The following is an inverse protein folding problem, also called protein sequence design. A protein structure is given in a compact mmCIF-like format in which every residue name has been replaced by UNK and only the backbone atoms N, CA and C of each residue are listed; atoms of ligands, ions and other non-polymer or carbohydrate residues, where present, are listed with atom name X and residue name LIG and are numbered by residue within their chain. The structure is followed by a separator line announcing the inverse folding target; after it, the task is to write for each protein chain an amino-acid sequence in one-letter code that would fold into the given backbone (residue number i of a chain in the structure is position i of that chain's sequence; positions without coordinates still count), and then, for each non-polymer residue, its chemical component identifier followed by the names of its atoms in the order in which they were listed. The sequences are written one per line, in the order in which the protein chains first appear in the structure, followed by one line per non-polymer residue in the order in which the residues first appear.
data_IF_556461675134
#
_entry.id   IF_556461675134
#
_cell.length_a   1.000
_cell.length_b   1.000
_cell.length_c   1.000
_cell.angle_alpha   90.00
_cell.angle_beta   90.00
_cell.angle_gamma   90.00
#
_symmetry.space_group_name_H-M   'P 1'
#
loop_
_entity.id
_entity.type
_entity.pdbx_description
1 polymer ?
#
# COMPACT_ATOMS: atom_id res chain seq x y z
N UNK A 1 -10.30 50.49 5.47
CA UNK A 1 -10.65 48.98 4.86
C UNK A 1 -9.64 48.18 4.82
N UNK A 2 -9.43 47.48 5.33
CA UNK A 2 -8.45 46.38 5.31
C UNK A 2 -9.12 44.56 4.77
N UNK A 3 -8.76 44.48 3.82
CA UNK A 3 -9.08 42.97 3.01
C UNK A 3 -7.81 42.79 3.46
N UNK A 4 -8.79 41.32 4.23
CA UNK A 4 -8.10 40.00 4.17
C UNK A 4 -8.22 39.51 3.47
N UNK A 5 -6.60 38.55 2.92
CA UNK A 5 -6.58 37.31 1.60
C UNK A 5 -7.30 36.46 2.49
N UNK A 6 -8.30 36.09 1.71
CA UNK A 6 -9.08 34.33 1.49
C UNK A 6 -8.07 33.38 1.40
N UNK A 7 -7.43 32.55 2.26
CA UNK A 7 -6.50 31.43 2.30
C UNK A 7 -7.67 30.27 2.00
N UNK A 8 -8.55 29.98 0.45
CA UNK A 8 -8.34 28.70 0.46
C UNK A 8 -7.81 28.17 -0.55
N UNK A 9 -6.44 26.89 -0.52
CA UNK A 9 -6.13 26.71 -0.99
C UNK A 9 -6.40 25.34 -0.21
N UNK A 10 -7.41 24.63 -1.40
CA UNK A 10 -7.35 22.96 -0.86
C UNK A 10 -6.17 22.35 -0.84
N UNK A 11 -5.69 21.60 0.01
CA UNK A 11 -4.63 20.31 0.27
C UNK A 11 -5.91 19.31 0.23
N UNK A 12 -5.18 18.95 -1.51
CA UNK A 12 -6.16 17.83 -1.50
C UNK A 12 -5.37 15.96 -1.67
N UNK A 13 -4.71 16.17 -1.28
CA UNK A 13 -3.82 14.77 -1.00
C UNK A 13 -4.14 13.88 0.26
N UNK A 14 -4.29 14.85 1.36
CA UNK A 14 -4.39 14.32 2.77
C UNK A 14 -5.37 13.66 3.50
N UNK A 15 -6.35 13.44 2.93
CA UNK A 15 -7.20 13.23 3.65
C UNK A 15 -8.49 11.64 3.50
N UNK A 16 -8.21 10.87 3.89
CA UNK A 16 -9.58 9.90 3.98
C UNK A 16 -9.15 8.87 5.35
N UNK A 17 -10.22 9.73 6.27
CA UNK A 17 -10.72 8.57 7.16
C UNK A 17 -11.60 9.59 8.31
N UNK A 18 -12.68 9.46 8.94
CA UNK A 18 -12.51 9.09 10.17
C UNK A 18 -14.59 9.26 9.94
N UNK A 19 -15.40 8.13 10.77
CA UNK A 19 -15.82 8.11 11.30
C UNK A 19 -17.23 7.13 11.51
N UNK A 20 -17.30 6.38 12.56
CA UNK A 20 -18.69 6.33 13.31
C UNK A 20 -18.46 5.38 14.58
N UNK A 21 -18.37 5.88 15.56
CA UNK A 21 -18.70 5.76 16.98
C UNK A 21 -19.90 5.26 17.42
N UNK A 22 -20.12 4.13 18.03
CA UNK A 22 -21.25 4.37 19.26
C UNK A 22 -22.21 3.16 19.07
N UNK A 23 -22.39 2.27 19.40
CA UNK A 23 -23.09 1.86 20.81
C UNK A 23 -22.69 0.34 21.28
N UNK A 24 -22.39 0.76 23.17
CA UNK A 24 -22.01 -0.49 23.46
C UNK A 24 -23.16 -1.56 23.81
N UNK A 25 -22.33 -2.65 24.11
CA UNK A 25 -23.11 -3.92 24.39
C UNK A 25 -22.42 -4.79 24.67
N UNK A 26 -22.41 -4.98 26.21
CA UNK A 26 -21.77 -5.66 27.09
C UNK A 26 -21.68 -7.11 26.95
N UNK A 27 -20.71 -7.95 26.11
CA UNK A 27 -20.82 -9.61 26.14
C UNK A 27 -19.16 -9.93 26.74
N UNK A 28 -19.45 -9.77 28.13
CA UNK A 28 -17.84 -10.60 28.21
C UNK A 28 -17.46 -11.48 27.03
N UNK A 29 -16.50 -11.37 26.42
CA UNK A 29 -16.18 -12.75 25.36
C UNK A 29 -14.27 -12.65 26.09
N UNK A 30 -14.02 -14.03 25.86
CA UNK A 30 -12.73 -14.21 26.08
C UNK A 30 -11.36 -13.10 25.59
N UNK A 31 -10.81 -12.14 25.75
CA UNK A 31 -9.95 -11.66 25.13
C UNK A 31 -9.64 -11.89 23.91
N UNK A 32 -10.67 -11.36 22.87
CA UNK A 32 -9.99 -11.35 21.15
C UNK A 32 -8.42 -10.79 21.44
N UNK A 33 -7.35 -11.65 20.99
CA UNK A 33 -6.58 -11.01 20.56
C UNK A 33 -6.34 -9.82 19.78
N UNK A 34 -5.65 -8.50 20.17
CA UNK A 34 -6.37 -7.12 19.57
C UNK A 34 -5.24 -7.22 18.49
N UNK A 35 -5.77 -6.79 16.91
CA UNK A 35 -5.34 -7.02 16.05
C UNK A 35 -4.26 -5.61 15.53
N UNK A 36 -4.15 -5.08 16.56
CA UNK A 36 -3.39 -3.66 16.99
C UNK A 36 -1.47 -3.92 17.09
N UNK A 37 -0.81 -4.87 17.11
CA UNK A 37 -0.03 -5.53 16.94
C UNK A 37 0.28 -6.68 16.15
N UNK A 38 2.05 -6.77 15.35
CA UNK A 38 2.03 -7.71 14.78
C UNK A 38 1.82 -7.85 13.24
N UNK A 39 3.63 -8.08 12.70
CA UNK A 39 3.37 -8.38 11.43
C UNK A 39 3.36 -9.85 10.70
N UNK A 40 3.45 -10.60 11.27
CA UNK A 40 2.93 -12.16 11.10
C UNK A 40 2.32 -12.74 12.15
N UNK A 41 1.35 -13.39 11.12
CA UNK A 41 0.13 -14.22 12.06
C UNK A 41 -0.08 -15.51 11.28
N UNK A 42 -0.36 -16.47 12.19
CA UNK A 42 -0.52 -17.97 11.67
C UNK A 42 -1.64 -18.08 11.40
N UNK A 43 -2.38 -18.69 10.96
CA UNK A 43 -3.56 -18.65 10.02
C UNK A 43 -3.78 -20.24 9.97
N UNK A 44 -4.49 -20.41 11.10
CA UNK A 44 -5.44 -22.09 11.17
C UNK A 44 -6.58 -22.11 10.85
N UNK A 45 -6.97 -23.30 10.39
CA UNK A 45 -8.24 -23.93 10.09
C UNK A 45 -8.40 -25.63 10.15
N UNK A 46 -9.68 -26.23 11.09
CA UNK A 46 -9.31 -27.64 11.34
C UNK A 46 -9.39 -28.41 9.89
N UNK A 47 -8.49 -29.30 10.42
CA UNK A 47 -7.78 -30.45 8.67
C UNK A 47 -7.39 -29.25 7.58
N UNK A 48 -6.24 -28.28 8.20
CA UNK A 48 -5.71 -27.72 7.36
C UNK A 48 -4.28 -27.60 7.90
N UNK A 49 -3.04 -27.69 6.94
CA UNK A 49 -2.02 -27.26 7.57
C UNK A 49 -1.94 -25.81 7.73
N UNK A 50 -1.55 -25.38 8.41
CA UNK A 50 -1.49 -24.13 9.40
C UNK A 50 -0.58 -23.16 7.67
N UNK A 51 -0.85 -21.74 7.40
CA UNK A 51 -0.60 -20.95 6.66
C UNK A 51 -0.23 -19.28 7.37
N UNK A 52 0.36 -18.91 6.70
CA UNK A 52 1.08 -17.72 7.17
C UNK A 52 0.31 -16.49 6.69
N UNK A 53 -0.01 -15.30 7.28
CA UNK A 53 -0.18 -13.80 6.67
C UNK A 53 0.98 -13.20 7.49
N UNK A 54 1.58 -12.15 6.16
CA UNK A 54 2.77 -11.30 6.87
C UNK A 54 2.67 -9.57 6.09
N UNK A 55 2.57 -8.96 6.98
CA UNK A 55 2.09 -6.96 6.32
C UNK A 55 3.75 -7.15 6.02
N UNK A 56 3.75 -6.51 4.77
CA UNK A 56 4.62 -6.15 4.23
C UNK A 56 5.19 -4.26 4.51
N UNK A 57 5.72 -3.82 3.74
CA UNK A 57 6.06 -1.92 3.42
C UNK A 57 7.00 -1.91 2.03
N UNK A 58 6.66 -1.47 1.51
CA UNK A 58 6.89 -1.00 0.47
C UNK A 58 7.94 -0.01 0.54
N UNK A 59 9.26 -0.79 1.07
CA UNK A 59 10.70 0.21 1.34
C UNK A 59 11.51 -0.67 0.97
N UNK A 60 12.92 -0.25 0.63
CA UNK A 60 13.96 -0.78 0.43
C UNK A 60 15.02 -0.87 1.73
N UNK A 61 14.20 0.05 2.93
CA UNK A 61 15.41 0.14 4.25
C UNK A 61 15.68 -1.30 4.64
N UNK A 62 17.20 -1.57 4.96
CA UNK A 62 17.86 -2.24 5.22
C UNK A 62 16.60 -3.12 6.48
N UNK A 63 16.13 -2.52 7.16
CA UNK A 63 15.29 -3.03 8.64
C UNK A 63 13.66 -4.02 8.21
N UNK A 64 13.66 -3.72 6.80
CA UNK A 64 12.19 -3.78 6.18
C UNK A 64 12.62 -5.21 5.51
N UNK A 65 13.94 -4.70 4.57
CA UNK A 65 14.26 -5.99 3.53
C UNK A 65 14.81 -6.96 4.17
N UNK A 66 15.55 -7.37 5.27
CA UNK A 66 16.20 -8.11 5.76
C UNK A 66 15.05 -9.18 6.69
N UNK A 67 14.51 -9.78 6.23
CA UNK A 67 13.23 -10.58 7.01
C UNK A 67 13.97 -11.39 8.43
N UNK A 68 13.21 -11.01 9.43
CA UNK A 68 13.31 -11.16 10.85
C UNK A 68 13.60 -12.53 10.90
N UNK A 69 13.69 -13.59 11.74
CA UNK A 69 14.27 -15.15 11.93
C UNK A 69 12.79 -15.35 12.35
N UNK A 70 11.80 -15.24 12.55
CA UNK A 70 10.23 -15.71 12.64
C UNK A 70 9.64 -15.94 11.27
N UNK A 71 9.84 -15.05 10.60
CA UNK A 71 9.13 -14.43 9.11
C UNK A 71 10.04 -15.23 8.62
N UNK A 72 11.59 -15.41 8.33
CA UNK A 72 12.27 -15.97 7.44
C UNK A 72 11.53 -17.44 7.73
N UNK A 73 11.75 -18.39 8.84
CA UNK A 73 11.03 -19.70 9.54
C UNK A 73 9.80 -19.81 8.17
N UNK A 74 9.01 -18.95 8.68
CA UNK A 74 7.74 -19.10 8.12
C UNK A 74 7.39 -19.61 6.54
N UNK A 75 8.40 -18.30 5.62
CA UNK A 75 8.43 -18.29 4.64
C UNK A 75 9.66 -19.46 3.71
N UNK A 76 10.36 -20.08 4.70
CA UNK A 76 11.06 -21.42 3.84
C UNK A 76 10.30 -22.91 4.41
N UNK A 77 9.29 -23.04 5.29
CA UNK A 77 8.56 -23.77 5.88
C UNK A 77 7.22 -23.93 4.87
N UNK A 78 6.92 -22.32 3.82
CA UNK A 78 5.62 -22.97 2.49
C UNK A 78 6.21 -23.42 2.06
N UNK A 79 4.86 -23.98 1.06
CA UNK A 79 5.37 -24.43 -0.21
C UNK A 79 5.01 -23.42 -1.35
N UNK A 80 4.17 -22.39 -0.90
CA UNK A 80 3.90 -21.56 -2.06
C UNK A 80 4.12 -20.25 -1.67
N UNK A 81 4.19 -19.00 -2.19
CA UNK A 81 4.17 -17.78 -1.60
C UNK A 81 2.92 -17.22 -2.26
N UNK A 82 2.61 -16.46 -1.68
CA UNK A 82 0.80 -15.22 -2.38
C UNK A 82 1.51 -14.15 -2.26
N UNK A 83 1.95 -13.23 -3.62
CA UNK A 83 1.53 -11.54 -3.30
C UNK A 83 0.73 -10.87 -3.53
N UNK A 84 0.72 -9.42 -2.78
CA UNK A 84 -1.14 -8.76 -3.88
C UNK A 84 -0.52 -8.69 -5.42
N UNK A 85 1.02 -8.80 -5.65
CA UNK A 85 1.19 -8.95 -7.38
C UNK A 85 1.95 -10.15 -7.69
N UNK A 86 2.05 -10.60 -8.79
CA UNK A 86 3.21 -11.59 -8.81
C UNK A 86 4.12 -10.30 -9.63
N UNK A 87 5.48 -10.54 -9.38
CA UNK A 87 6.32 -9.50 -9.78
C UNK A 87 7.49 -10.23 -11.00
N UNK A 88 6.59 -10.37 -11.51
CA UNK A 88 7.50 -11.52 -12.89
C UNK A 88 7.63 -10.62 -14.17
N UNK A 89 8.55 -10.88 -14.77
CA UNK A 89 9.02 -10.17 -16.19
C UNK A 89 7.50 -9.21 -16.90
N UNK A 90 6.90 -9.78 -17.04
CA UNK A 90 5.45 -9.73 -17.88
C UNK A 90 4.68 -8.86 -16.72
N UNK A 91 4.46 -8.65 -15.61
CA UNK A 91 3.87 -7.80 -15.25
C UNK A 91 4.66 -6.54 -14.74
N UNK A 92 6.08 -6.30 -14.43
CA UNK A 92 6.67 -5.41 -14.37
C UNK A 92 6.63 -4.85 -15.74
N UNK A 93 7.24 -5.32 -16.68
CA UNK A 93 6.67 -4.56 -18.38
C UNK A 93 5.47 -3.79 -17.81
N UNK A 94 4.31 -4.38 -18.08
CA UNK A 94 2.78 -3.77 -17.91
C UNK A 94 2.91 -3.22 -16.90
N UNK A 95 3.36 -3.06 -15.94
CA UNK A 95 3.32 -1.80 -14.61
C UNK A 95 4.36 -0.52 -15.30
N UNK A 96 5.10 -1.07 -15.97
CA UNK A 96 6.06 0.32 -16.39
C UNK A 96 5.05 1.06 -17.78
N UNK A 97 4.72 0.03 -18.29
CA UNK A 97 3.87 0.63 -19.61
C UNK A 97 2.54 1.79 -19.16
N UNK A 98 2.05 1.04 -18.08
CA UNK A 98 1.05 1.25 -17.07
C UNK A 98 1.05 3.09 -16.44
N UNK A 99 2.15 2.94 -16.46
CA UNK A 99 3.06 4.62 -16.02
C UNK A 99 3.48 5.60 -16.84
N UNK A 100 3.24 5.35 -18.68
CA UNK A 100 3.55 6.03 -19.42
C UNK A 100 2.40 6.41 -20.16
N UNK A 101 2.48 7.42 -21.01
CA UNK A 101 1.18 7.93 -21.49
C UNK A 101 1.36 7.11 -23.42
N UNK A 102 0.89 6.87 -23.63
CA UNK A 102 0.29 6.30 -25.35
C UNK A 102 -0.27 6.59 -26.45
N UNK A 103 -0.30 7.72 -25.64
CA UNK A 103 -1.83 8.32 -27.05
C UNK A 103 -0.71 9.62 -27.72
N UNK A 104 0.24 9.70 -27.32
CA UNK A 104 1.22 10.73 -28.02
C UNK A 104 1.35 12.09 -27.33
N UNK A 105 0.56 12.28 -26.15
CA UNK A 105 1.11 13.21 -25.39
C UNK A 105 1.79 13.21 -24.62
N UNK A 106 3.10 14.29 -23.87
CA UNK A 106 3.67 14.94 -23.10
C UNK A 106 2.89 15.38 -21.68
N UNK A 107 3.75 15.05 -20.66
CA UNK A 107 3.31 15.44 -19.40
C UNK A 107 3.23 16.91 -19.07
N UNK A 108 4.21 17.99 -19.95
CA UNK A 108 4.01 19.42 -20.12
C UNK A 108 2.92 19.47 -20.89
N UNK A 109 2.52 19.04 -21.79
CA UNK A 109 1.57 19.53 -22.58
C UNK A 109 0.09 19.59 -21.61
N UNK A 110 -0.30 18.63 -20.47
CA UNK A 110 -1.09 18.39 -19.84
C UNK A 110 -1.31 19.04 -18.46
N UNK A 111 -0.05 19.48 -17.41
CA UNK A 111 0.25 20.21 -16.79
C UNK A 111 0.90 21.76 -16.50
N UNK A 112 1.17 22.01 -17.73
CA UNK A 112 1.68 23.25 -18.15
C UNK A 112 2.94 23.19 -17.41
N UNK A 113 3.66 24.29 -18.43
CA UNK A 113 4.76 24.44 -18.24
C UNK A 113 5.52 24.77 -16.90
N UNK A 114 5.25 25.36 -15.79
CA UNK A 114 5.49 25.70 -14.53
C UNK A 114 5.62 24.52 -13.35
N UNK A 115 4.49 23.72 -13.81
CA UNK A 115 4.21 22.07 -12.58
C UNK A 115 5.36 21.44 -13.29
N UNK A 116 5.12 20.82 -14.28
CA UNK A 116 6.55 19.96 -15.59
C UNK A 116 8.36 20.55 -15.19
N UNK A 117 8.55 21.66 -15.05
CA UNK A 117 10.11 22.34 -14.48
C UNK A 117 10.02 21.90 -12.93
N UNK A 118 8.79 22.15 -12.79
CA UNK A 118 8.99 21.84 -11.01
C UNK A 118 9.13 20.33 -10.44
N UNK A 119 7.99 19.33 -11.35
CA UNK A 119 8.26 17.60 -11.60
C UNK A 119 9.40 17.11 -12.33
N UNK A 120 10.10 17.85 -12.98
CA UNK A 120 11.12 17.45 -13.22
C UNK A 120 12.72 17.54 -12.19
N UNK A 121 12.91 18.97 -12.05
CA UNK A 121 13.74 19.23 -10.70
C UNK A 121 13.41 17.95 -9.77
N UNK A 122 12.96 17.93 -8.82
CA UNK A 122 12.11 16.95 -8.08
C UNK A 122 12.34 15.54 -8.62
N UNK A 123 12.00 15.53 -9.22
CA UNK A 123 12.24 13.57 -10.26
C UNK A 123 13.65 13.47 -10.93
N UNK A 124 14.43 14.76 -11.33
CA UNK A 124 15.99 14.14 -11.46
C UNK A 124 16.81 14.46 -10.11
N UNK A 125 16.52 15.55 -9.54
CA UNK A 125 17.30 14.80 -8.03
C UNK A 125 16.68 13.42 -7.38
N UNK A 126 15.94 12.46 -7.70
CA UNK A 126 16.06 11.74 -7.51
C UNK A 126 16.63 10.34 -8.41
N UNK A 127 17.40 10.61 -9.56
CA UNK A 127 17.85 10.20 -10.24
C UNK A 127 17.47 9.69 -11.95
N UNK A 128 15.90 10.35 -11.78
CA UNK A 128 15.02 9.95 -12.57
C UNK A 128 15.67 10.88 -14.08
N UNK A 129 15.51 10.47 -15.21
CA UNK A 129 16.02 11.13 -16.14
C UNK A 129 14.06 12.17 -16.79
N UNK A 130 14.77 12.96 -17.48
CA UNK A 130 13.88 14.00 -18.02
C UNK A 130 13.00 12.99 -18.70
N UNK A 131 13.31 12.55 -19.95
CA UNK A 131 13.00 11.69 -20.71
C UNK A 131 11.82 10.81 -20.59
N UNK A 132 12.44 10.40 -19.56
CA UNK A 132 11.19 9.19 -18.86
C UNK A 132 10.17 10.22 -18.26
N UNK A 133 10.37 11.37 -17.26
CA UNK A 133 9.05 12.50 -16.55
C UNK A 133 8.60 12.58 -17.88
N UNK A 134 8.82 13.08 -19.03
CA UNK A 134 8.14 13.90 -20.38
C UNK A 134 7.03 12.98 -20.80
N UNK A 135 7.35 11.58 -20.76
CA UNK A 135 6.66 10.38 -20.73
C UNK A 135 5.43 9.67 -20.13
N UNK A 136 5.22 10.14 -18.51
CA UNK A 136 4.90 9.73 -17.75
C UNK A 136 3.66 10.34 -17.53
N UNK A 137 2.26 9.44 -16.92
CA UNK A 137 1.15 9.78 -16.51
C UNK A 137 1.38 11.07 -15.27
N UNK A 138 0.25 11.86 -15.36
CA UNK A 138 0.34 12.93 -13.78
C UNK A 138 -0.06 12.05 -12.87
N UNK A 139 -0.92 10.87 -12.64
CA UNK A 139 -0.67 10.42 -11.59
C UNK A 139 0.42 9.47 -11.26
N UNK A 140 1.54 9.01 -12.17
CA UNK A 140 2.65 7.95 -12.16
C UNK A 140 3.66 8.73 -11.61
N UNK A 141 3.94 9.96 -12.53
CA UNK A 141 4.68 11.35 -11.07
C UNK A 141 4.23 11.47 -9.51
N UNK A 142 3.02 11.55 -9.34
CA UNK A 142 2.98 11.62 -7.93
C UNK A 142 3.13 11.07 -6.72
N UNK A 143 2.73 9.23 -7.54
CA UNK A 143 2.80 8.25 -6.90
C UNK A 143 4.28 7.88 -6.44
N UNK A 144 5.23 7.69 -7.58
CA UNK A 144 6.68 7.96 -7.81
C UNK A 144 7.01 8.78 -6.59
N UNK A 145 6.62 10.01 -6.70
CA UNK A 145 7.28 11.13 -5.69
C UNK A 145 6.38 10.76 -3.79
N UNK A 146 5.71 9.91 -4.30
CA UNK A 146 5.08 9.58 -2.67
C UNK A 146 5.49 8.52 -2.47
N UNK A 147 6.36 7.77 -3.23
CA UNK A 147 7.43 6.87 -2.34
C UNK A 147 8.98 7.22 -1.76
N UNK A 148 9.16 6.24 -0.98
CA UNK A 148 10.99 7.04 -0.09
C UNK A 148 11.72 6.94 -1.45
N UNK A 149 12.44 8.25 -1.34
CA UNK A 149 13.81 7.99 -2.10
C UNK A 149 14.13 6.75 -2.38
N UNK A 150 14.60 5.40 -3.00
CA UNK A 150 15.17 4.27 -2.50
C UNK A 150 16.79 4.47 -2.52
N UNK A 151 17.16 3.43 -1.55
CA UNK A 151 18.97 3.30 -1.80
C UNK A 151 19.39 2.35 -2.83
N UNK A 152 18.59 1.44 -3.34
CA UNK A 152 18.63 0.64 -4.33
C UNK A 152 17.70 -0.11 -5.46
N UNK A 153 16.80 0.49 -5.00
CA UNK A 153 15.35 0.34 -5.48
C UNK A 153 14.96 -1.41 -5.46
N UNK A 154 14.91 -2.26 -4.46
CA UNK A 154 14.75 -3.48 -4.56
C UNK A 154 13.70 -3.40 -2.94
N UNK A 155 12.75 -3.28 -3.16
CA UNK A 155 11.43 -2.93 -1.95
C UNK A 155 10.99 -4.84 -1.61
N UNK A 156 10.66 -4.62 -0.58
CA UNK A 156 10.94 -5.87 0.19
C UNK A 156 9.90 -7.24 -0.83
N UNK A 157 8.41 -6.68 -1.20
CA UNK A 157 8.08 -7.15 -2.12
C UNK A 157 8.63 -8.21 -3.10
N UNK A 158 9.80 -7.43 -3.60
CA UNK A 158 10.30 -7.63 -4.75
C UNK A 158 11.59 -8.95 -4.20
N UNK A 159 11.92 -9.04 -3.12
CA UNK A 159 12.71 -9.73 -2.90
C UNK A 159 12.15 -10.95 -2.07
N UNK A 160 10.36 -10.65 -1.52
CA UNK A 160 9.93 -12.50 -1.44
C UNK A 160 9.90 -12.69 -2.80
N UNK A 161 9.29 -12.40 -4.03
CA UNK A 161 9.43 -13.02 -5.40
C UNK A 161 10.38 -13.77 -5.55
N UNK A 162 11.59 -12.50 -5.51
CA UNK A 162 13.07 -13.48 -5.81
C UNK A 162 13.23 -14.55 -5.32
N UNK A 163 13.21 -14.68 -3.87
CA UNK A 163 13.60 -15.62 -2.86
C UNK A 163 12.44 -17.07 -2.76
N UNK A 164 11.36 -16.09 -3.37
CA UNK A 164 10.21 -17.96 -3.69
C UNK A 164 10.88 -18.45 -4.97
N UNK A 165 11.00 -17.71 -5.85
CA UNK A 165 11.64 -18.32 -7.28
C UNK A 165 12.86 -19.07 -7.25
N UNK A 166 13.66 -18.67 -6.25
CA UNK A 166 14.95 -19.41 -6.34
C UNK A 166 14.82 -20.25 -5.40
N UNK A 167 13.83 -20.39 -4.23
CA UNK A 167 13.66 -21.53 -4.06
C UNK A 167 13.00 -22.61 -4.17
N UNK A 168 12.57 -22.64 -5.75
CA UNK A 168 11.24 -23.19 -6.75
C UNK A 168 10.02 -23.26 -6.02
N UNK A 169 9.30 -22.54 -5.06
CA UNK A 169 8.07 -22.17 -4.42
C UNK A 169 7.56 -21.88 -5.74
N UNK A 170 6.14 -21.91 -5.31
CA UNK A 170 4.42 -21.75 -6.13
C UNK A 170 4.63 -20.53 -6.25
N UNK A 171 4.54 -18.99 -6.99
CA UNK A 171 4.26 -18.15 -6.53
C UNK A 171 3.07 -17.51 -7.30
N UNK A 172 1.67 -17.13 -6.55
CA UNK A 172 0.39 -16.63 -6.78
C UNK A 172 0.50 -14.90 -6.61
N UNK A 173 -0.32 -14.23 -7.02
CA UNK A 173 -1.31 -13.02 -7.08
C UNK A 173 -2.37 -12.79 -6.66
N UNK A 174 -2.61 -11.97 -5.50
CA UNK A 174 -4.38 -11.74 -5.32
C UNK A 174 -4.90 -10.64 -6.19
N UNK A 175 -3.99 -10.04 -6.79
CA UNK A 175 -4.29 -8.95 -7.84
C UNK A 175 -3.26 -8.86 -9.12
N UNK A 176 -4.08 -8.02 -9.93
CA UNK A 176 -3.51 -8.34 -11.05
C UNK A 176 -2.61 -6.52 -11.05
N UNK A 177 -1.83 -6.22 -11.99
CA UNK A 177 -1.35 -5.22 -11.96
C UNK A 177 -2.29 -4.07 -12.48
N UNK A 178 -3.32 -4.65 -13.56
CA UNK A 178 -4.19 -3.56 -13.81
C UNK A 178 -5.06 -3.12 -12.69
N UNK A 179 -5.24 -4.30 -11.98
CA UNK A 179 -6.53 -3.80 -10.92
C UNK A 179 -5.62 -3.18 -10.19
N UNK A 180 -4.57 -2.80 -9.85
CA UNK A 180 -3.62 -2.03 -8.92
C UNK A 180 -3.59 -0.62 -9.56
N UNK A 181 -3.20 -0.45 -10.93
CA UNK A 181 -2.35 0.50 -11.66
C UNK A 181 -4.25 1.00 -12.01
N UNK A 182 -5.19 0.76 -12.19
CA UNK A 182 -6.26 1.25 -12.17
C UNK A 182 -7.40 2.06 -10.96
N UNK A 183 -6.70 1.75 -9.73
CA UNK A 183 -7.34 2.75 -8.85
C UNK A 183 -6.57 4.36 -9.32
N UNK A 184 -5.25 4.34 -9.98
CA UNK A 184 -4.88 5.87 -10.42
C UNK A 184 -5.27 6.01 -11.95
N UNK A 185 -5.82 5.23 -12.99
CA UNK A 185 -5.63 5.44 -14.02
C UNK A 185 -6.87 6.03 -14.27
N UNK A 186 -8.00 5.44 -13.69
CA UNK A 186 -9.54 5.70 -13.71
C UNK A 186 -9.97 6.85 -13.10
N UNK A 187 -8.59 7.79 -12.46
CA UNK A 187 -9.27 9.34 -11.50
C UNK A 187 -9.17 9.88 -12.99
N UNK A 188 -9.74 11.10 -13.27
CA UNK A 188 -10.26 12.17 -13.98
C UNK A 188 -9.05 12.79 -14.89
N UNK A 189 -8.33 13.27 -15.61
CA UNK A 189 -7.11 13.85 -15.73
C UNK A 189 -7.22 15.14 -15.29
N UNK A 190 -8.13 15.66 -14.25
CA UNK A 190 -8.43 17.04 -13.64
C UNK A 190 -7.64 16.10 -12.20
N UNK A 191 -8.33 15.23 -11.81
CA UNK A 191 -7.86 14.62 -10.40
C UNK A 191 -6.54 14.26 -10.70
N UNK A 192 -6.23 13.64 -11.74
CA UNK A 192 -4.79 13.02 -11.50
C UNK A 192 -3.35 14.31 -11.42
N UNK A 193 -3.80 15.32 -12.07
CA UNK A 193 -3.14 16.82 -12.20
C UNK A 193 -3.01 17.74 -10.75
N UNK A 194 -4.50 17.56 -10.18
CA UNK A 194 -4.46 17.72 -8.71
C UNK A 194 -3.82 17.59 -7.70
N UNK A 195 -4.03 15.86 -7.91
CA UNK A 195 -2.94 14.88 -7.18
C UNK A 195 -1.18 15.35 -7.27
N UNK A 196 -1.21 15.06 -8.20
CA UNK A 196 0.36 15.88 -9.03
C UNK A 196 1.12 17.25 -7.88
N UNK A 197 0.05 18.16 -8.54
CA UNK A 197 0.52 19.39 -7.34
C UNK A 197 0.80 19.62 -6.18
N UNK A 198 -0.54 18.46 -5.48
CA UNK A 198 -0.54 18.76 -4.11
C UNK A 198 0.79 17.85 -3.58
N UNK A 199 0.88 16.61 -4.20
CA UNK A 199 2.07 15.97 -3.67
C UNK A 199 3.51 16.81 -3.83
N UNK A 200 3.50 17.38 -5.43
CA UNK A 200 4.50 18.47 -4.93
C UNK A 200 4.43 19.74 -3.73
N UNK A 201 3.92 19.96 -3.40
CA UNK A 201 3.10 21.03 -2.59
C UNK A 201 3.81 20.73 -0.78
N UNK A 202 3.50 19.64 -0.88
CA UNK A 202 3.92 18.47 0.61
C UNK A 202 5.00 18.01 0.50
N UNK A 203 5.93 17.90 -0.33
CA UNK A 203 6.92 16.66 -0.11
C UNK A 203 7.83 16.84 1.12
N UNK A 204 7.89 18.03 1.64
CA UNK A 204 8.73 17.76 3.19
C UNK A 204 7.36 17.04 3.72
N UNK A 205 5.99 17.18 4.12
CA UNK A 205 5.00 16.26 4.94
C UNK A 205 4.94 15.02 4.69
N UNK A 206 4.78 14.41 3.22
CA UNK A 206 5.42 13.05 2.63
C UNK A 206 6.36 12.46 3.59
N UNK A 207 7.76 13.45 3.49
CA UNK A 207 9.16 12.71 3.90
C UNK A 207 8.61 12.05 4.93
N UNK A 208 8.43 12.91 6.24
CA UNK A 208 8.15 12.91 7.95
C UNK A 208 7.06 11.99 8.22
N UNK A 209 6.19 11.40 7.40
CA UNK A 209 5.22 10.66 7.57
C UNK A 209 5.81 9.25 7.11
N UNK A 210 6.28 9.33 5.78
CA UNK A 210 7.11 8.18 5.60
C UNK A 210 8.17 7.25 6.71
N UNK A 211 8.75 8.57 7.38
CA UNK A 211 9.87 8.08 8.43
C UNK A 211 8.63 7.62 9.68
N UNK A 212 7.82 8.58 9.57
CA UNK A 212 7.21 7.87 11.03
C UNK A 212 5.89 6.03 10.44
N UNK A 213 5.69 6.43 9.51
CA UNK A 213 5.67 4.67 8.77
C UNK A 213 6.74 3.51 9.06
N UNK A 214 7.42 4.12 8.36
CA UNK A 214 8.85 3.42 8.74
C UNK A 214 9.02 2.87 9.98
N UNK A 215 8.77 3.73 11.45
CA UNK A 215 9.31 3.29 12.44
C UNK A 215 8.20 2.92 13.01
N UNK A 216 6.77 3.14 12.69
CA UNK A 216 5.55 2.02 13.19
C UNK A 216 5.21 0.39 12.59
N UNK A 217 6.28 1.10 11.54
CA UNK A 217 6.26 -0.47 10.43
C UNK A 217 7.34 -1.63 11.46
N UNK A 218 8.26 -1.46 12.15
CA UNK A 218 9.78 -1.84 12.96
C UNK A 218 9.21 -1.52 13.89
N UNK A 219 8.61 -1.14 14.66
CA UNK A 219 7.25 -1.58 16.00
C UNK A 219 6.52 -3.01 15.56
N UNK A 220 6.37 -3.22 14.42
CA UNK A 220 5.02 -3.60 14.51
C UNK A 220 3.73 -3.28 14.80
N UNK A 221 3.74 -1.96 15.01
CA UNK A 221 2.84 -1.31 15.56
C UNK A 221 1.58 -0.69 14.48
N UNK A 222 0.30 -2.24 14.30
CA UNK A 222 -0.55 -1.77 13.23
C UNK A 222 -1.74 -0.95 13.48
N UNK A 223 -2.00 -0.31 14.65
CA UNK A 223 -2.49 -0.12 15.46
C UNK A 223 -2.40 1.96 15.14
N UNK A 224 -0.93 1.90 15.02
CA UNK A 224 -0.14 3.35 14.89
C UNK A 224 0.35 3.54 13.18
N UNK A 225 0.29 2.44 12.51
CA UNK A 225 0.29 2.57 10.95
C UNK A 225 -1.49 3.21 10.63
N UNK A 226 -2.33 2.62 11.65
CA UNK A 226 -3.85 2.98 10.68
C UNK A 226 -3.38 4.13 11.20
N UNK A 227 -3.54 4.81 12.42
CA UNK A 227 -3.78 6.17 13.19
C UNK A 227 -2.86 7.38 12.35
N UNK A 228 -1.86 6.89 11.77
CA UNK A 228 -0.70 7.77 10.85
C UNK A 228 -1.48 7.83 9.59
N UNK A 229 -2.49 6.59 9.16
CA UNK A 229 -2.78 6.51 7.72
C UNK A 229 -4.16 7.15 7.42
N UNK A 230 -4.71 7.33 8.65
CA UNK A 230 -5.89 7.91 9.05
C UNK A 230 -5.77 10.04 9.09
N UNK A 231 -4.53 10.07 9.93
CA UNK A 231 -4.31 11.54 10.09
C UNK A 231 -3.59 11.83 8.82
N UNK A 232 -2.83 11.02 7.84
CA UNK A 232 -2.63 11.85 6.63
C UNK A 232 -4.02 11.73 5.86
N UNK A 233 -5.01 11.91 6.27
CA UNK A 233 -6.23 12.33 5.56
C UNK A 233 -7.54 12.98 6.30
N UNK A 234 -6.88 14.05 6.96
CA UNK A 234 -7.71 14.52 7.94
C UNK A 234 -8.13 15.93 7.21
N UNK A 235 -7.09 16.57 6.29
CA UNK A 235 -7.10 18.34 6.00
C UNK A 235 -8.19 17.53 4.74
N UNK A 236 -8.14 16.83 3.85
CA UNK A 236 -9.05 16.42 2.62
C UNK A 236 -10.46 16.84 2.95
N UNK A 237 -10.81 17.10 1.81
CA UNK A 237 -12.44 16.67 1.67
C UNK A 237 -13.15 15.13 1.88
N UNK A 238 -13.80 15.63 2.90
CA UNK A 238 -14.25 14.50 3.60
C UNK A 238 -14.75 12.68 2.87
N UNK A 239 -15.54 13.05 1.47
CA UNK A 239 -16.09 12.46 1.01
C UNK A 239 -14.97 11.65 0.05
N UNK A 240 -14.36 12.61 -0.96
CA UNK A 240 -13.38 12.57 -1.70
C UNK A 240 -12.64 11.17 -0.81
N UNK A 241 -12.17 11.59 0.01
CA UNK A 241 -11.46 10.76 1.32
C UNK A 241 -11.62 9.54 1.69
N UNK A 242 -13.35 9.07 2.11
CA UNK A 242 -14.07 8.09 2.27
C UNK A 242 -14.00 6.80 0.77
N UNK A 243 -14.22 7.89 -0.39
CA UNK A 243 -13.71 7.04 -1.91
C UNK A 243 -12.72 6.44 -2.26
N UNK A 244 -11.59 7.19 -1.76
CA UNK A 244 -10.14 6.73 -1.84
C UNK A 244 -10.01 5.19 -0.81
N UNK A 245 -10.02 5.58 0.62
CA UNK A 245 -10.00 4.78 1.29
C UNK A 245 -10.71 3.36 0.86
N UNK A 246 -12.20 3.65 0.56
CA UNK A 246 -12.90 2.36 0.46
C UNK A 246 -12.31 2.02 -0.60
N UNK A 247 -11.59 2.17 -1.77
CA UNK A 247 -11.35 1.97 -3.07
C UNK A 247 -9.31 1.24 -2.82
N UNK A 248 -8.84 2.00 -2.19
CA UNK A 248 -7.83 1.58 -1.86
C UNK A 248 -7.04 0.67 -1.04
N UNK A 249 -8.22 0.73 -0.48
CA UNK A 249 -8.30 -0.46 1.27
C UNK A 249 -9.26 -1.60 1.65
N UNK A 250 -10.38 -0.70 1.50
CA UNK A 250 -11.90 -1.44 2.19
C UNK A 250 -11.77 -2.51 0.86
N UNK A 251 -12.49 -2.20 -0.41
CA UNK A 251 -12.48 -3.00 -1.39
C UNK A 251 -11.60 -3.80 -1.66
N UNK A 252 -10.15 -3.50 -1.86
CA UNK A 252 -9.14 -4.41 -2.12
C UNK A 252 -8.81 -5.49 -0.81
N UNK A 253 -9.48 -5.34 0.69
CA UNK A 253 -9.27 -5.88 1.97
C UNK A 253 -10.12 -7.12 1.51
N UNK A 254 -11.37 -6.88 1.23
CA UNK A 254 -12.72 -7.90 0.59
C UNK A 254 -12.36 -9.22 -0.56
N UNK A 255 -11.68 -8.34 -1.93
CA UNK A 255 -11.19 -8.86 -2.76
C UNK A 255 -9.92 -9.88 -2.14
N UNK A 256 -9.15 -9.40 -1.65
CA UNK A 256 -8.35 -10.05 -1.11
C UNK A 256 -8.31 -11.17 -0.21
N UNK A 257 -9.04 -11.00 0.85
CA UNK A 257 -9.82 -12.23 1.73
C UNK A 257 -10.60 -13.01 0.81
N UNK A 258 -11.31 -13.00 -0.01
CA UNK A 258 -12.10 -13.91 -1.16
C UNK A 258 -10.85 -14.82 -1.32
N UNK A 259 -9.97 -14.06 -2.36
CA UNK A 259 -9.08 -14.60 -3.70
C UNK A 259 -8.18 -15.79 -2.54
N UNK A 260 -7.98 -15.37 -1.55
CA UNK A 260 -6.98 -16.11 -0.43
C UNK A 260 -7.63 -17.17 -0.28
N UNK A 261 -8.89 -17.41 -0.12
CA UNK A 261 -9.56 -18.57 0.31
C UNK A 261 -9.14 -19.78 -0.22
N UNK A 262 -8.81 -19.86 -1.38
CA UNK A 262 -8.28 -21.32 -2.24
C UNK A 262 -7.06 -21.72 -2.04
N UNK A 263 -5.97 -20.79 -1.69
CA UNK A 263 -4.11 -20.82 -0.96
C UNK A 263 -4.68 -21.56 0.25
N UNK A 264 -5.51 -20.47 1.26
CA UNK A 264 -5.77 -21.44 2.59
C UNK A 264 -6.18 -22.30 3.08
N UNK A 265 -7.30 -22.51 1.49
CA UNK A 265 -7.65 -23.86 1.87
C UNK A 265 -6.88 -25.61 1.62
N UNK A 266 -5.67 -25.09 0.63
CA UNK A 266 -4.66 -25.86 0.14
C UNK A 266 -3.65 -25.65 1.45
N UNK A 267 -3.51 -24.97 2.22
CA UNK A 267 -2.33 -24.97 3.53
C UNK A 267 -1.08 -24.68 2.93
N UNK A 268 -0.59 -24.88 3.94
CA UNK A 268 1.31 -24.63 3.62
C UNK A 268 1.49 -23.24 2.89
N UNK A 269 0.87 -22.09 2.92
CA UNK A 269 0.90 -21.11 2.28
C UNK A 269 1.68 -19.89 3.58
N UNK A 270 2.81 -19.07 2.51
CA UNK A 270 3.52 -17.87 3.07
C UNK A 270 2.38 -16.63 2.41
N UNK A 271 1.45 -15.78 2.66
CA UNK A 271 1.33 -14.91 1.79
C UNK A 271 0.99 -13.84 2.59
N UNK A 272 1.95 -12.56 1.97
CA UNK A 272 2.48 -11.35 1.97
C UNK A 272 1.73 -9.99 1.20
N UNK A 273 1.30 -9.39 2.37
CA UNK A 273 0.43 -7.96 1.78
C UNK A 273 0.56 -6.89 2.36
N UNK A 274 0.68 -5.66 2.05
CA UNK A 274 0.66 -4.57 2.75
C UNK A 274 0.12 -4.47 4.32
N UNK A 275 1.25 -4.03 4.80
CA UNK A 275 0.55 -3.75 6.76
C UNK A 275 -0.90 -3.58 6.69
N UNK A 276 -0.53 -2.02 6.16
CA UNK A 276 -1.99 -1.46 6.28
C UNK A 276 -3.71 -2.51 5.89
N UNK A 277 -2.97 -3.11 5.42
CA UNK A 277 -4.12 -4.37 4.59
C UNK A 277 -4.67 -5.27 5.89
N UNK A 278 -3.80 -5.41 6.74
CA UNK A 278 -4.02 -6.08 8.00
C UNK A 278 -4.93 -5.69 8.98
N UNK A 279 -4.77 -4.30 9.67
CA UNK A 279 -5.41 -4.14 10.37
C UNK A 279 -6.51 -3.02 10.45
N UNK A 280 -7.25 -2.73 11.55
CA UNK A 280 -8.70 -2.53 11.56
C UNK A 280 -10.10 -3.24 10.79
N UNK A 281 -10.76 -2.80 11.76
CA UNK A 281 -12.28 -3.47 11.62
C UNK A 281 -12.65 -4.41 9.99
N UNK A 282 -12.06 -3.87 9.21
CA UNK A 282 -12.13 -4.15 7.33
C UNK A 282 -10.69 -4.68 7.14
N UNK A 283 -10.15 -4.67 8.23
CA UNK A 283 -8.57 -5.51 7.87
C UNK A 283 -8.65 -6.77 7.99
N UNK A 284 -7.80 -7.53 6.97
CA UNK A 284 -7.60 -8.95 6.42
C UNK A 284 -7.45 -10.20 7.84
N UNK A 285 -7.11 -9.45 8.81
CA UNK A 285 -7.23 -9.95 10.17
C UNK A 285 -8.53 -10.35 10.92
N UNK A 286 -9.38 -9.36 10.75
CA UNK A 286 -10.67 -9.32 11.31
C UNK A 286 -11.42 -10.28 10.33
N UNK A 287 -11.36 -10.01 8.77
CA UNK A 287 -12.06 -10.63 7.71
C UNK A 287 -12.15 -12.29 7.81
N UNK A 288 -10.53 -12.71 8.13
CA UNK A 288 -10.63 -14.13 8.08
C UNK A 288 -10.73 -14.84 9.24
N UNK A 289 -10.75 -13.90 10.78
CA UNK A 289 -11.21 -14.31 11.86
C UNK A 289 -12.92 -14.60 11.93
N UNK A 290 -13.19 -13.97 10.87
CA UNK A 290 -14.83 -13.44 10.50
C UNK A 290 -15.16 -14.66 9.59
N UNK A 291 -14.56 -15.30 8.79
CA UNK A 291 -14.46 -16.70 8.18
C UNK A 291 -13.64 -18.08 9.22
N UNK A 292 -14.05 -17.74 10.39
CA UNK A 292 -13.34 -19.06 11.25
C UNK A 292 -12.21 -19.26 11.14
N UNK A 293 -11.32 -18.54 10.15
CA UNK A 293 -10.08 -18.72 11.01
C UNK A 293 -9.21 -18.40 12.43
N UNK A 294 -8.60 -19.13 12.85
CA UNK A 294 -7.49 -18.77 14.18
C UNK A 294 -6.41 -18.45 13.48
N UNK A 295 -6.21 -16.69 14.46
CA UNK A 295 -5.38 -16.06 13.88
C UNK A 295 -4.64 -16.03 15.27
N UNK A 296 -2.99 -16.26 15.37
CA UNK A 296 -2.02 -16.05 16.09
C UNK A 296 -1.16 -15.40 16.55
N UNK A 297 -0.81 -14.54 16.66
CA UNK A 297 0.49 -13.74 16.30
C UNK A 297 1.73 -13.98 16.37
N UNK A 298 2.70 -14.41 15.47
CA UNK A 298 4.24 -14.89 15.59
C UNK A 298 5.44 -13.74 15.57
N UNK A 299 5.01 -12.75 15.10
CA UNK A 299 6.11 -11.17 14.97
C UNK A 299 5.31 -10.01 15.47
#
# INVERSE_FOLDING_TARGET
MNVKPSTQGSVFIWNIIVALTCLAGAFATAAADSFDAGLLWRVERAGVTSSYLFGTMHSDDPGVVKLPKPVQRAFDQAQSVTLEVVLDPQSLLTMTSALLMTDGNKLESLIGRQLYERTVAVMSARGMPELLVANMKPWAAAVILMTPPGNNGVVLDHVLYRDAVAAGKKVHGLETVAEQMGLFDDLSRKDQIALLEDTLKNLDIIGQMLDELLVAYLDRDLKRLLELNEASMRDSDPQLAETFNRKVIVERNYRMAERMQSRLREGQQFIAVGALHLAGEQGLLKLLSERGYRLSRIY
#
